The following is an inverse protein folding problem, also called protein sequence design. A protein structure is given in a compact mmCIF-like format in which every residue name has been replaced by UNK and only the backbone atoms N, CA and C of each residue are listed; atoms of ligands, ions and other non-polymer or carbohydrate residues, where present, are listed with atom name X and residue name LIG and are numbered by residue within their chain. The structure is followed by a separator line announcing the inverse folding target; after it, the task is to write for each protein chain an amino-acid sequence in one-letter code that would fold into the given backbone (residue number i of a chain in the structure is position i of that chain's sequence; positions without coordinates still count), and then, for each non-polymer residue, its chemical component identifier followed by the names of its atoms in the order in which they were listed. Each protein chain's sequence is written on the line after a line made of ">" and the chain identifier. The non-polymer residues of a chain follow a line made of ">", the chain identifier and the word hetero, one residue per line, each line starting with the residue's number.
data_IF_019404759463
#
_entry.id   IF_019404759463
#
_cell.length_a   1.000
_cell.length_b   1.000
_cell.length_c   1.000
_cell.angle_alpha   90.00
_cell.angle_beta   90.00
_cell.angle_gamma   90.00
#
_symmetry.space_group_name_H-M   'P 1'
#
loop_
_entity.id
_entity.type
_entity.pdbx_description
1 polymer ?
#
# COMPACT_ATOMS: atom_id res chain seq x y z
N UNK A 1 -29.20 -9.97 -26.37
CA UNK A 1 -29.11 -10.99 -26.34
C UNK A 1 -28.45 -10.71 -24.42
N UNK A 2 -29.68 -11.57 -23.51
CA UNK A 2 -28.95 -11.21 -22.40
C UNK A 2 -28.53 -12.53 -21.58
N UNK A 3 -27.67 -12.54 -20.50
CA UNK A 3 -26.90 -13.54 -20.23
C UNK A 3 -26.95 -13.65 -18.36
N UNK A 4 -27.00 -14.68 -18.04
CA UNK A 4 -27.46 -14.67 -16.76
C UNK A 4 -25.99 -14.56 -16.26
N UNK A 5 -26.01 -13.61 -14.98
CA UNK A 5 -24.53 -12.90 -14.70
C UNK A 5 -24.47 -13.87 -13.11
N UNK A 6 -24.65 -14.71 -13.03
CA UNK A 6 -24.60 -16.00 -12.15
C UNK A 6 -23.96 -17.08 -12.53
N UNK A 7 -24.26 -17.74 -13.87
CA UNK A 7 -23.98 -18.57 -14.42
C UNK A 7 -23.44 -18.76 -15.74
N UNK A 8 -23.69 -17.29 -16.62
CA UNK A 8 -23.56 -17.02 -17.94
C UNK A 8 -24.23 -18.02 -19.31
N UNK A 9 -25.21 -18.58 -18.86
CA UNK A 9 -26.11 -18.73 -19.99
C UNK A 9 -26.94 -18.42 -20.64
N UNK A 10 -27.13 -18.52 -21.64
CA UNK A 10 -27.93 -17.51 -22.77
C UNK A 10 -29.39 -17.56 -21.91
N UNK A 11 -29.83 -16.60 -21.40
CA UNK A 11 -31.29 -16.26 -21.11
C UNK A 11 -32.18 -16.64 -22.72
N UNK A 12 -33.49 -16.73 -22.70
CA UNK A 12 -34.82 -16.82 -23.73
C UNK A 12 -35.82 -16.33 -23.12
N UNK A 13 -35.40 -14.96 -22.35
CA UNK A 13 -36.16 -13.99 -22.22
C UNK A 13 -37.32 -14.00 -21.35
N UNK A 14 -37.09 -15.00 -20.23
CA UNK A 14 -38.15 -15.49 -18.99
C UNK A 14 -37.17 -14.46 -17.72
N UNK A 15 -37.97 -14.56 -16.83
CA UNK A 15 -37.90 -13.18 -15.37
C UNK A 15 -36.67 -14.28 -14.53
N UNK A 16 -36.79 -15.31 -15.10
CA UNK A 16 -35.72 -16.22 -14.15
C UNK A 16 -34.99 -17.32 -15.24
N UNK A 17 -33.42 -17.57 -14.38
CA UNK A 17 -32.68 -18.38 -15.11
C UNK A 17 -33.21 -19.49 -15.37
N UNK A 18 -33.39 -20.31 -16.19
CA UNK A 18 -34.08 -21.81 -16.38
C UNK A 18 -32.41 -22.85 -15.57
N UNK A 19 -31.34 -22.47 -15.20
CA UNK A 19 -30.54 -23.13 -14.90
C UNK A 19 -29.88 -23.10 -13.28
N UNK A 20 -29.87 -21.96 -13.38
CA UNK A 20 -29.75 -20.89 -11.38
C UNK A 20 -30.67 -21.05 -11.14
N UNK A 21 -31.92 -20.36 -11.08
CA UNK A 21 -33.07 -20.08 -10.70
C UNK A 21 -32.67 -18.27 -10.34
N UNK A 22 -31.88 -17.40 -10.96
CA UNK A 22 -31.46 -15.93 -10.65
C UNK A 22 -32.33 -15.26 -11.39
N UNK A 23 -32.90 -14.47 -10.59
CA UNK A 23 -33.87 -13.12 -11.31
C UNK A 23 -33.52 -12.76 -12.50
N UNK A 24 -33.81 -12.44 -13.83
CA UNK A 24 -33.18 -11.69 -14.74
C UNK A 24 -33.59 -9.58 -14.73
N UNK A 25 -33.19 -9.33 -14.16
CA UNK A 25 -34.15 -8.04 -13.89
C UNK A 25 -33.82 -7.39 -15.46
N UNK A 26 -35.01 -7.63 -16.13
CA UNK A 26 -35.47 -6.71 -16.75
C UNK A 26 -35.85 -5.28 -16.51
N UNK A 27 -35.21 -4.10 -17.40
CA UNK A 27 -35.41 -2.64 -17.26
C UNK A 27 -36.78 -2.54 -18.05
N UNK A 28 -38.01 -2.15 -17.57
CA UNK A 28 -38.59 -1.36 -18.04
C UNK A 28 -38.35 0.01 -18.39
N UNK A 29 -38.01 0.35 -19.71
CA UNK A 29 -37.92 1.52 -20.75
C UNK A 29 -39.18 2.53 -20.73
N UNK A 30 -40.01 2.72 -19.30
CA UNK A 30 -40.95 3.74 -19.63
C UNK A 30 -40.37 5.48 -20.39
N UNK A 31 -40.64 5.41 -21.24
CA UNK A 31 -40.52 6.42 -22.55
C UNK A 31 -41.00 8.15 -21.70
N UNK A 32 -40.41 9.11 -20.95
CA UNK A 32 -40.87 9.78 -21.22
C UNK A 32 -39.83 11.34 -21.74
N UNK A 33 -40.66 11.93 -22.33
CA UNK A 33 -40.53 13.31 -23.41
C UNK A 33 -39.20 14.44 -22.89
N UNK A 34 -38.70 14.63 -23.55
CA UNK A 34 -37.12 15.59 -23.19
C UNK A 34 -37.63 17.03 -23.14
N UNK A 35 -37.48 17.45 -22.10
CA UNK A 35 -37.71 18.90 -22.04
C UNK A 35 -36.23 20.05 -22.17
N UNK A 36 -36.04 20.74 -22.66
CA UNK A 36 -34.63 21.32 -22.66
C UNK A 36 -34.68 22.74 -22.10
N UNK A 37 -33.82 22.67 -21.00
CA UNK A 37 -33.07 23.85 -20.70
C UNK A 37 -31.92 23.95 -19.74
N UNK A 38 -31.36 24.72 -20.12
CA UNK A 38 -29.67 24.96 -19.60
C UNK A 38 -29.03 24.95 -18.42
N UNK A 39 -27.49 24.63 -17.58
CA UNK A 39 -27.25 25.67 -16.93
C UNK A 39 -27.18 24.45 -15.50
N UNK A 40 -26.64 22.99 -15.63
CA UNK A 40 -26.29 22.99 -14.11
C UNK A 40 -25.21 22.26 -14.25
N UNK A 41 -23.90 22.89 -13.95
CA UNK A 41 -22.30 21.95 -13.78
C UNK A 41 -22.40 20.91 -12.94
N UNK A 42 -22.78 19.74 -13.00
CA UNK A 42 -22.98 18.55 -12.72
C UNK A 42 -21.37 18.26 -12.16
N UNK A 43 -20.73 18.07 -10.77
CA UNK A 43 -19.85 17.47 -10.81
C UNK A 43 -19.92 15.58 -10.92
N UNK A 44 -19.19 15.19 -11.44
CA UNK A 44 -18.73 13.35 -10.99
C UNK A 44 -18.20 13.36 -9.40
N UNK A 45 -19.31 13.18 -8.56
CA UNK A 45 -18.76 12.17 -7.53
C UNK A 45 -18.80 10.61 -8.16
N UNK A 46 -17.59 9.88 -8.89
CA UNK A 46 -17.37 8.51 -8.59
C UNK A 46 -15.71 8.30 -8.90
N UNK A 47 -14.51 8.55 -7.71
CA UNK A 47 -13.75 8.41 -7.24
C UNK A 47 -13.40 6.99 -7.45
N UNK A 48 -13.14 6.36 -8.75
CA UNK A 48 -12.58 5.05 -8.97
C UNK A 48 -11.17 5.11 -8.13
N UNK A 49 -11.01 3.83 -7.26
CA UNK A 49 -9.99 3.83 -6.64
C UNK A 49 -9.41 2.93 -7.95
N UNK A 50 -7.79 3.56 -7.71
CA UNK A 50 -6.98 2.79 -9.40
C UNK A 50 -6.67 1.48 -8.42
N UNK A 51 -7.45 0.96 -9.35
CA UNK A 51 -7.15 -0.81 -9.58
C UNK A 51 -5.70 -0.43 -10.62
N UNK A 52 -4.61 -1.22 -9.78
CA UNK A 52 -3.10 -1.21 -9.86
C UNK A 52 -3.84 -2.19 -11.24
N UNK A 53 -3.80 -2.45 -12.37
CA UNK A 53 -3.94 -3.34 -14.05
C UNK A 53 -2.48 -3.54 -13.84
N UNK A 54 -2.76 -4.45 -13.97
CA UNK A 54 -1.02 -5.70 -14.14
C UNK A 54 -0.87 -5.29 -15.28
N UNK A 55 0.09 -4.75 -15.97
CA UNK A 55 0.46 -4.93 -17.56
C UNK A 55 0.60 -6.51 -17.55
N UNK A 56 -0.18 -6.79 -18.67
CA UNK A 56 -0.27 -8.42 -18.87
C UNK A 56 1.18 -9.49 -18.72
N UNK A 57 1.21 -9.83 -18.28
CA UNK A 57 2.60 -10.88 -18.03
C UNK A 57 2.42 -11.91 -19.15
N UNK A 58 3.33 -11.77 -19.94
CA UNK A 58 3.26 -12.96 -21.48
C UNK A 58 3.48 -13.94 -20.52
N UNK A 59 2.51 -15.51 -21.08
CA UNK A 59 2.54 -16.71 -20.51
C UNK A 59 3.96 -17.05 -20.28
N UNK A 60 4.52 -17.55 -18.92
CA UNK A 60 5.85 -17.97 -19.08
C UNK A 60 5.46 -19.42 -20.10
N UNK A 61 6.23 -20.13 -20.77
CA UNK A 61 6.15 -21.04 -21.61
C UNK A 61 6.10 -22.56 -20.67
N UNK A 62 4.90 -23.07 -20.41
CA UNK A 62 5.04 -24.36 -20.17
C UNK A 62 6.08 -25.81 -20.26
N UNK A 63 6.78 -25.57 -18.86
CA UNK A 63 7.99 -27.04 -19.91
C UNK A 63 7.13 -28.32 -19.44
N UNK A 64 7.28 -29.06 -20.56
CA UNK A 64 6.51 -30.38 -20.98
C UNK A 64 7.44 -31.08 -20.27
N UNK A 65 7.29 -31.60 -18.72
CA UNK A 65 7.08 -32.41 -17.99
C UNK A 65 7.41 -34.06 -18.96
N UNK A 66 8.48 -34.22 -19.11
CA UNK A 66 9.08 -35.77 -19.45
C UNK A 66 8.24 -36.89 -18.65
N UNK A 67 7.75 -37.90 -18.93
CA UNK A 67 6.89 -39.26 -17.85
C UNK A 67 8.53 -39.81 -17.34
N UNK A 68 8.47 -39.67 -16.21
CA UNK A 68 9.58 -40.40 -15.21
C UNK A 68 8.72 -41.54 -14.62
N UNK A 69 8.81 -43.21 -15.21
CA UNK A 69 8.25 -44.23 -14.59
C UNK A 69 8.46 -44.11 -13.47
N UNK A 70 7.45 -44.31 -12.63
CA UNK A 70 7.35 -44.46 -11.23
C UNK A 70 7.36 -45.95 -10.97
N UNK A 71 8.80 -46.58 -10.17
CA UNK A 71 8.46 -47.58 -8.81
C UNK A 71 8.49 -47.26 -7.82
N UNK A 72 7.06 -47.44 -6.85
CA UNK A 72 6.84 -48.04 -5.47
C UNK A 72 7.71 -46.93 -4.56
N UNK A 73 6.91 -46.37 -4.27
CA UNK A 73 6.36 -46.34 -2.56
C UNK A 73 5.79 -45.24 -2.00
N UNK A 74 4.93 -45.20 -0.46
CA UNK A 74 4.08 -44.17 -0.37
C UNK A 74 4.47 -43.66 0.58
N UNK A 75 5.29 -42.79 0.58
CA UNK A 75 5.95 -42.00 1.76
C UNK A 75 5.28 -40.93 1.49
N UNK A 76 4.10 -40.02 2.37
CA UNK A 76 4.23 -38.58 2.55
C UNK A 76 5.16 -37.41 2.38
N UNK A 77 5.52 -37.21 1.12
CA UNK A 77 6.53 -36.06 0.96
C UNK A 77 5.85 -34.64 0.74
N UNK A 78 6.05 -33.77 1.61
CA UNK A 78 6.10 -32.22 1.20
C UNK A 78 6.75 -32.09 -0.17
N UNK A 79 5.99 -31.36 -1.16
CA UNK A 79 6.87 -30.74 -2.12
C UNK A 79 7.38 -29.94 -1.81
N UNK A 80 8.65 -30.20 -1.85
CA UNK A 80 10.05 -29.01 -1.47
C UNK A 80 9.62 -28.19 -2.83
N UNK A 81 8.99 -26.69 -2.67
CA UNK A 81 9.19 -25.73 -2.99
C UNK A 81 10.47 -25.70 -4.07
N UNK A 82 10.94 -25.84 -5.39
CA UNK A 82 12.05 -25.22 -5.83
C UNK A 82 12.31 -23.92 -5.41
N UNK A 83 13.85 -23.97 -5.44
CA UNK A 83 14.22 -22.72 -4.35
C UNK A 83 14.00 -21.39 -5.59
N UNK A 84 13.07 -20.93 -5.22
CA UNK A 84 12.45 -19.49 -5.86
C UNK A 84 14.04 -18.70 -6.47
N UNK A 85 13.99 -17.94 -7.81
CA UNK A 85 15.08 -16.83 -7.82
C UNK A 85 14.71 -15.75 -7.12
N UNK A 86 16.06 -15.51 -6.68
CA UNK A 86 16.07 -14.44 -5.94
C UNK A 86 15.34 -13.24 -7.07
N UNK A 87 15.62 -12.90 -8.61
CA UNK A 87 14.96 -12.37 -8.84
C UNK A 87 14.03 -11.76 -9.11
N UNK A 88 13.23 -12.80 -8.83
CA UNK A 88 11.54 -12.90 -9.47
C UNK A 88 11.08 -12.35 -7.59
N UNK A 89 11.42 -12.17 -7.06
CA UNK A 89 11.19 -11.29 -5.94
C UNK A 89 11.33 -10.01 -6.15
N UNK A 90 12.12 -9.49 -7.07
CA UNK A 90 12.36 -7.83 -7.13
C UNK A 90 11.59 -7.34 -7.66
N UNK A 91 10.70 -6.76 -7.35
CA UNK A 91 9.81 -5.42 -7.48
C UNK A 91 9.92 -4.13 -8.07
N UNK A 92 10.98 -3.58 -7.84
CA UNK A 92 11.44 -2.52 -8.36
C UNK A 92 11.28 -1.33 -7.71
N UNK A 93 11.42 -0.11 -8.04
CA UNK A 93 11.39 0.73 -7.27
C UNK A 93 9.56 1.38 -8.34
N UNK A 94 9.12 1.12 -8.91
CA UNK A 94 7.44 0.89 -8.91
C UNK A 94 6.36 0.69 -8.30
N UNK A 95 6.65 -0.45 -7.06
CA UNK A 95 5.93 -0.63 -6.52
C UNK A 95 5.58 -0.05 -4.85
N UNK A 96 4.74 0.49 -4.43
CA UNK A 96 4.64 0.80 -3.27
C UNK A 96 5.56 -0.09 -2.45
N UNK A 97 6.73 0.76 -1.37
CA UNK A 97 7.65 0.41 -0.30
C UNK A 97 6.64 -0.14 0.78
N UNK A 98 7.35 -0.96 1.81
CA UNK A 98 6.49 -0.99 2.94
C UNK A 98 6.57 -0.11 3.90
N UNK A 99 5.85 -0.26 4.97
CA UNK A 99 5.65 0.83 5.83
C UNK A 99 4.93 0.80 7.33
N UNK A 100 4.84 1.26 8.25
CA UNK A 100 4.16 1.03 9.77
C UNK A 100 2.82 1.89 9.28
N UNK A 101 1.59 1.41 9.51
CA UNK A 101 0.11 1.85 9.30
C UNK A 101 -0.60 1.54 10.38
N UNK A 102 -1.47 2.33 10.71
CA UNK A 102 -2.47 2.45 11.87
C UNK A 102 -3.04 0.71 11.65
N UNK A 103 -3.32 -0.10 12.59
CA UNK A 103 -3.88 -0.82 12.65
C UNK A 103 -5.36 -0.42 12.30
N UNK A 104 -6.34 -1.46 11.39
CA UNK A 104 -7.77 -1.01 10.60
C UNK A 104 -7.51 -0.19 9.36
N UNK A 105 -6.25 0.32 9.06
CA UNK A 105 -5.93 1.28 7.79
C UNK A 105 -6.23 0.55 6.64
N UNK A 106 -6.57 1.34 5.07
CA UNK A 106 -7.15 0.62 4.38
C UNK A 106 -6.07 -0.02 3.52
N UNK A 107 -4.63 0.19 3.81
CA UNK A 107 -3.60 0.09 3.09
C UNK A 107 -2.80 -0.71 4.11
N UNK A 108 -3.09 -1.47 5.15
CA UNK A 108 -2.71 -2.79 6.14
C UNK A 108 -2.76 -3.46 5.20
N UNK A 109 -1.39 -4.39 5.30
CA UNK A 109 -1.08 -5.85 4.69
C UNK A 109 -1.62 -6.81 5.61
N UNK A 110 -2.67 -7.97 4.76
CA UNK A 110 -2.78 -9.25 5.59
C UNK A 110 -1.82 -10.39 4.57
N UNK A 111 -1.12 -11.16 5.29
CA UNK A 111 -0.44 -12.36 4.41
C UNK A 111 -1.65 -13.24 3.96
N UNK A 112 -1.56 -13.88 3.03
CA UNK A 112 -2.59 -15.47 3.01
C UNK A 112 -1.90 -16.71 3.69
N UNK A 113 -1.05 -16.87 4.15
CA UNK A 113 -0.45 -17.79 4.43
C UNK A 113 -0.27 -17.69 5.95
N UNK A 114 -0.65 -16.61 6.80
CA UNK A 114 0.02 -16.34 7.94
C UNK A 114 -0.28 -17.72 9.10
N UNK A 115 -1.23 -18.62 9.01
CA UNK A 115 -1.10 -19.25 9.96
C UNK A 115 0.19 -20.58 9.67
N UNK A 116 0.63 -20.50 8.67
CA UNK A 116 1.42 -21.65 8.49
C UNK A 116 2.96 -20.46 8.35
N UNK A 117 3.23 -19.63 8.43
CA UNK A 117 4.15 -18.68 9.07
C UNK A 117 4.24 -18.99 10.66
N UNK A 118 3.04 -18.67 11.34
CA UNK A 118 2.83 -18.89 12.72
C UNK A 118 3.29 -19.99 12.86
N UNK A 119 3.20 -21.08 12.57
CA UNK A 119 3.77 -22.85 12.46
C UNK A 119 5.12 -23.01 12.57
N UNK A 120 6.02 -21.76 11.91
CA UNK A 120 7.66 -21.72 11.87
C UNK A 120 7.55 -22.16 10.45
N UNK A 121 6.86 -22.06 9.72
CA UNK A 121 6.52 -23.01 8.11
C UNK A 121 7.47 -22.02 7.24
N UNK A 122 8.37 -22.06 6.13
CA UNK A 122 8.51 -21.00 5.22
C UNK A 122 7.51 -20.84 4.39
N UNK A 123 6.90 -19.92 4.18
CA UNK A 123 5.65 -19.40 3.18
C UNK A 123 6.25 -17.95 2.28
N UNK A 124 5.32 -18.15 1.08
CA UNK A 124 5.44 -16.75 0.24
C UNK A 124 4.91 -15.90 0.71
N UNK A 125 5.61 -14.57 0.86
CA UNK A 125 4.56 -13.21 1.19
C UNK A 125 3.51 -12.79 0.55
N UNK A 126 2.55 -14.02 0.04
CA UNK A 126 1.10 -13.37 -0.99
C UNK A 126 0.37 -12.59 0.21
N UNK A 127 -0.19 -11.65 -0.57
CA UNK A 127 -1.29 -10.56 -0.07
C UNK A 127 -2.90 -11.36 0.36
N UNK A 128 -3.25 -10.64 1.02
CA UNK A 128 -4.81 -10.72 0.36
C UNK A 128 -5.33 -9.82 1.15
N UNK A 129 -7.43 -9.94 0.94
CA UNK A 129 -8.05 -8.44 0.96
C UNK A 129 -7.68 -7.76 0.05
N UNK A 130 -7.52 -6.30 0.23
CA UNK A 130 -7.80 -5.04 -0.28
C UNK A 130 -6.04 -5.25 -1.04
N UNK A 131 -4.91 -6.04 -1.40
CA UNK A 131 -3.89 -6.48 -1.76
C UNK A 131 -4.13 -7.75 -2.39
N UNK A 132 -4.94 -8.31 -2.78
CA UNK A 132 -4.76 -9.58 -3.58
C UNK A 132 -4.11 -9.73 -4.84
N UNK A 133 -3.43 -10.45 -4.91
CA UNK A 133 -3.08 -10.78 -6.13
C UNK A 133 -1.33 -9.82 -6.07
N UNK A 134 -0.89 -9.04 -4.93
CA UNK A 134 0.30 -8.66 -4.62
C UNK A 134 0.90 -9.52 -3.49
N UNK A 135 2.26 -9.30 -3.41
CA UNK A 135 3.05 -9.61 -2.75
C UNK A 135 4.27 -9.12 -2.24
N UNK A 136 4.50 -9.21 -1.12
CA UNK A 136 5.82 -8.50 -0.26
C UNK A 136 7.19 -8.82 -1.41
N UNK A 137 8.62 -8.08 -1.48
CA UNK A 137 9.21 -8.70 -2.59
C UNK A 137 10.16 -7.32 -1.86
N UNK A 138 11.38 -7.32 -2.41
CA UNK A 138 12.50 -6.18 -2.72
C UNK A 138 12.37 -5.60 -3.57
N UNK A 139 12.82 -4.76 -3.22
CA UNK A 139 13.36 -3.28 -3.80
C UNK A 139 14.35 -3.39 -4.83
N UNK A 140 15.33 -3.96 -4.52
CA UNK A 140 16.36 -4.34 -5.38
C UNK A 140 17.07 -5.85 -5.34
N UNK A 141 17.62 -6.00 -6.06
CA UNK A 141 18.45 -7.45 -5.91
C UNK A 141 19.63 -7.55 -5.44
N UNK A 142 20.53 -6.48 -5.33
CA UNK A 142 21.78 -6.35 -4.60
C UNK A 142 21.44 -5.23 -3.02
N UNK A 143 22.02 -6.04 -2.15
CA UNK A 143 22.18 -5.65 -1.11
C UNK A 143 23.22 -4.15 -0.71
N UNK A 144 22.53 -3.23 -0.32
CA UNK A 144 23.34 -1.88 0.09
C UNK A 144 23.35 -2.13 1.67
N UNK A 145 24.67 -0.89 1.55
CA UNK A 145 24.78 -0.85 3.19
C UNK A 145 25.05 0.50 3.85
N UNK A 146 24.54 0.14 5.04
CA UNK A 146 24.66 1.27 6.12
C UNK A 146 25.84 1.31 7.14
N UNK A 147 26.83 1.59 7.31
CA UNK A 147 27.65 0.97 8.07
C UNK A 147 27.87 -0.23 8.34
N UNK A 148 27.65 -1.17 9.64
CA UNK A 148 28.03 -2.54 9.50
C UNK A 148 26.51 -3.10 9.06
N UNK A 149 25.61 -2.52 8.61
CA UNK A 149 23.89 -2.99 8.37
C UNK A 149 24.41 -3.44 6.61
N UNK A 150 23.90 -4.88 6.18
CA UNK A 150 23.33 -4.85 4.99
C UNK A 150 21.89 -4.90 4.91
N UNK A 151 21.52 -3.97 4.07
CA UNK A 151 19.91 -4.43 3.61
C UNK A 151 19.53 -4.00 2.11
N UNK A 152 18.14 -4.54 2.04
CA UNK A 152 17.36 -4.41 0.61
C UNK A 152 16.34 -3.76 1.36
N UNK A 153 15.41 -2.64 0.33
CA UNK A 153 14.39 -1.83 0.89
C UNK A 153 13.40 -2.88 0.57
N UNK A 154 12.57 -3.07 1.10
CA UNK A 154 10.75 -4.31 0.53
C UNK A 154 9.83 -3.11 -0.18
N UNK A 155 9.34 -3.77 -0.97
CA UNK A 155 8.52 -3.34 -1.94
C UNK A 155 7.43 -4.30 -2.59
N UNK A 156 5.89 -3.56 -2.54
CA UNK A 156 5.30 -4.67 -3.07
C UNK A 156 4.57 -4.28 -4.59
N UNK A 157 4.41 -5.59 -5.15
CA UNK A 157 4.35 -6.16 -7.07
C UNK A 157 3.94 -7.39 -6.71
N UNK A 158 3.30 -7.70 -8.04
CA UNK A 158 1.91 -8.84 -8.46
C UNK A 158 3.40 -9.53 -8.55
N UNK A 159 3.40 -11.33 -8.81
CA UNK A 159 3.87 -12.29 -9.31
C UNK A 159 4.26 -12.74 -7.49
N UNK A 160 5.40 -13.99 -7.11
CA UNK A 160 6.12 -14.14 -6.61
C UNK A 160 6.57 -13.42 -5.47
N UNK A 161 6.25 -13.43 -3.89
CA UNK A 161 6.91 -12.98 -2.83
C UNK A 161 8.02 -13.63 -2.54
N UNK A 162 8.77 -12.85 -1.71
CA UNK A 162 9.88 -13.57 -1.05
C UNK A 162 9.31 -14.13 0.31
N UNK A 163 10.44 -15.65 0.33
CA UNK A 163 9.69 -16.55 1.00
C UNK A 163 10.60 -16.44 2.75
N UNK A 164 9.75 -15.73 3.25
CA UNK A 164 9.34 -15.77 5.02
C UNK A 164 9.71 -16.88 5.87
N UNK A 165 10.09 -17.42 6.83
CA UNK A 165 10.24 -17.56 8.10
C UNK A 165 9.88 -17.43 9.40
N UNK A 166 9.40 -17.38 9.92
CA UNK A 166 9.26 -17.01 11.60
C UNK A 166 10.44 -17.63 12.43
N UNK A 167 11.53 -17.04 12.67
CA UNK A 167 12.20 -17.89 13.69
C UNK A 167 13.09 -17.05 14.90
N UNK A 168 13.03 -17.93 15.40
CA UNK A 168 12.92 -17.72 17.43
C UNK A 168 12.05 -16.91 17.87
N UNK A 169 10.50 -17.42 16.90
CA UNK A 169 9.42 -17.21 17.76
C UNK A 169 8.89 -16.00 17.61
N UNK A 170 9.76 -14.84 16.58
CA UNK A 170 9.70 -13.38 16.57
C UNK A 170 10.08 -12.72 15.11
N UNK A 171 11.37 -12.98 14.99
CA UNK A 171 11.86 -12.67 13.58
C UNK A 171 11.42 -12.64 12.53
N UNK A 172 10.98 -12.07 11.27
CA UNK A 172 11.10 -12.95 9.97
C UNK A 172 11.87 -12.82 8.95
N UNK A 173 12.27 -13.70 8.63
CA UNK A 173 13.41 -14.00 7.88
C UNK A 173 13.17 -14.48 6.92
N UNK A 174 13.70 -14.08 5.97
CA UNK A 174 14.79 -13.86 4.52
C UNK A 174 14.75 -15.45 4.06
N UNK A 175 14.10 -16.70 3.31
CA UNK A 175 14.92 -17.70 3.37
C UNK A 175 16.25 -17.63 2.72
N UNK A 176 16.02 -16.99 1.72
CA UNK A 176 17.87 -17.00 0.87
C UNK A 176 18.80 -16.27 0.98
N UNK A 177 18.20 -15.47 2.04
CA UNK A 177 19.96 -14.58 2.74
C UNK A 177 19.18 -14.32 4.36
N UNK A 178 20.75 -14.13 4.82
CA UNK A 178 20.65 -13.70 6.57
C UNK A 178 20.31 -12.21 6.51
N UNK A 179 18.85 -12.11 6.22
CA UNK A 179 18.58 -10.73 6.55
C UNK A 179 16.75 -10.65 7.29
N UNK A 180 16.41 -9.94 7.73
CA UNK A 180 14.83 -9.92 8.99
C UNK A 180 14.09 -8.76 8.51
N UNK A 181 12.95 -8.58 8.44
CA UNK A 181 12.22 -7.85 8.62
C UNK A 181 12.69 -6.70 9.71
N UNK A 182 12.78 -5.46 9.35
CA UNK A 182 13.52 -4.28 10.62
C UNK A 182 12.42 -3.16 10.33
N UNK A 183 12.01 -2.66 11.10
CA UNK A 183 11.48 -1.11 11.55
C UNK A 183 12.70 -0.23 11.00
N UNK A 184 12.70 0.56 10.45
CA UNK A 184 14.13 1.75 9.73
C UNK A 184 14.28 2.49 11.24
N UNK A 185 15.68 2.20 11.54
CA UNK A 185 16.00 3.33 12.91
C UNK A 185 15.37 2.74 14.37
N UNK A 186 14.34 1.92 14.31
CA UNK A 186 13.61 1.15 15.15
C UNK A 186 12.31 2.38 15.26
N UNK A 187 12.07 3.46 14.38
CA UNK A 187 11.10 4.76 15.01
C UNK A 187 9.91 3.66 14.52
N UNK A 188 9.06 3.60 15.94
CA UNK A 188 7.70 3.03 15.56
C UNK A 188 6.83 4.14 15.45
N UNK A 189 6.85 4.75 14.40
CA UNK A 189 5.55 5.59 13.92
C UNK A 189 4.94 5.36 12.88
N UNK A 190 4.32 5.58 12.39
CA UNK A 190 3.28 5.68 11.06
C UNK A 190 3.88 6.14 10.19
N UNK A 191 4.32 6.02 8.91
CA UNK A 191 5.07 6.24 7.63
C UNK A 191 6.67 5.30 7.76
N UNK A 192 6.82 4.94 8.80
CA UNK A 192 8.00 4.68 8.84
C UNK A 192 8.50 3.39 8.12
N UNK A 193 9.35 3.61 7.20
CA UNK A 193 9.93 2.10 6.01
C UNK A 193 9.89 1.20 6.72
N UNK A 194 9.71 -0.31 6.55
CA UNK A 194 9.70 -1.58 6.93
C UNK A 194 11.06 -2.41 6.05
N UNK A 195 11.75 -2.40 6.38
CA UNK A 195 13.07 -2.98 5.16
C UNK A 195 14.39 -4.45 5.77
N UNK A 196 14.49 -5.12 4.89
CA UNK A 196 14.79 -6.44 5.04
C UNK A 196 16.29 -5.92 5.52
N UNK A 197 16.89 -6.42 6.68
CA UNK A 197 18.21 -5.97 7.37
C UNK A 197 18.81 -7.04 8.16
N UNK A 198 20.31 -7.50 7.76
CA UNK A 198 21.14 -8.14 8.61
C UNK A 198 22.13 -7.50 9.01
N UNK A 199 22.77 -8.42 9.85
CA UNK A 199 23.99 -7.83 11.13
C UNK A 199 24.86 -8.60 10.31
N UNK A 200 26.13 -9.27 10.63
CA UNK A 200 27.25 -9.86 11.00
C UNK A 200 27.09 -10.70 12.63
N UNK A 201 26.53 -12.52 12.00
CA UNK A 201 25.81 -13.33 12.71
C UNK A 201 24.96 -12.88 13.72
N UNK A 202 25.04 -12.84 15.45
CA UNK A 202 23.68 -12.55 15.90
C UNK A 202 23.25 -11.31 16.13
N UNK A 203 24.09 -10.11 15.03
CA UNK A 203 23.30 -9.45 14.99
C UNK A 203 22.07 -8.61 14.33
N UNK A 204 22.13 -9.66 13.16
CA UNK A 204 20.99 -9.74 12.44
C UNK A 204 19.59 -9.99 13.66
N UNK A 205 19.68 -10.42 14.26
CA UNK A 205 18.85 -11.11 15.53
C UNK A 205 18.91 -9.82 16.76
N UNK A 206 19.24 -8.79 16.69
CA UNK A 206 19.69 -8.05 17.48
C UNK A 206 18.19 -6.98 17.78
N UNK A 207 17.40 -7.07 19.19
CA UNK A 207 16.41 -6.82 19.87
C UNK A 207 16.24 -5.13 20.30
N UNK A 208 17.81 -4.66 20.76
CA UNK A 208 18.18 -3.58 21.13
C UNK A 208 16.83 -2.81 22.24
N UNK A 209 17.20 -1.67 22.20
CA UNK A 209 16.23 -1.16 23.35
C UNK A 209 14.57 -0.88 22.59
N UNK A 210 14.30 -0.90 21.32
CA UNK A 210 12.78 -0.12 20.81
C UNK A 210 12.62 -1.78 20.21
N UNK A 211 12.90 -2.97 19.72
CA UNK A 211 12.58 -4.30 19.43
C UNK A 211 11.98 -3.82 17.99
N UNK A 212 12.90 -3.61 17.00
CA UNK A 212 12.83 -3.11 15.79
C UNK A 212 12.31 -4.67 15.03
N UNK A 213 13.03 -5.49 15.30
CA UNK A 213 12.97 -6.77 14.31
C UNK A 213 12.41 -7.78 15.30
N UNK A 214 11.36 -7.46 15.97
CA UNK A 214 10.94 -8.30 16.70
C UNK A 214 9.09 -7.99 16.13
N UNK A 215 8.43 -9.17 15.62
CA UNK A 215 7.57 -9.17 15.14
C UNK A 215 6.13 -10.19 15.55
N UNK A 216 5.36 -9.95 15.79
CA UNK A 216 3.87 -10.82 16.17
C UNK A 216 2.90 -10.72 14.81
N UNK A 217 2.81 -12.35 14.19
CA UNK A 217 1.64 -12.45 13.14
C UNK A 217 0.59 -12.76 13.77
N UNK A 218 -0.37 -12.07 13.24
CA UNK A 218 -1.46 -11.76 13.87
C UNK A 218 -2.90 -12.67 13.46
N UNK A 219 -3.69 -12.93 14.18
CA UNK A 219 -4.76 -14.13 13.78
C UNK A 219 -5.78 -13.99 12.37
N UNK A 220 -5.47 -12.18 11.98
CA UNK A 220 -6.35 -11.51 11.30
C UNK A 220 -5.45 -11.75 9.85
N UNK A 221 -4.24 -12.24 9.88
CA UNK A 221 -3.37 -12.12 8.92
C UNK A 221 -2.47 -11.20 8.61
N UNK A 222 -2.48 -9.75 9.62
CA UNK A 222 -1.62 -8.80 9.44
C UNK A 222 -0.15 -8.85 10.26
N UNK A 223 0.93 -8.22 10.32
CA UNK A 223 1.90 -8.20 11.16
C UNK A 223 2.22 -6.87 11.79
N UNK A 224 2.20 -7.32 13.28
CA UNK A 224 2.04 -6.11 13.80
C UNK A 224 4.11 -6.04 15.00
N UNK A 225 4.80 -5.08 14.76
CA UNK A 225 6.06 -5.03 15.93
C UNK A 225 5.31 -5.57 17.67
N UNK A 226 6.17 -6.49 18.35
CA UNK A 226 5.65 -7.04 19.10
C UNK A 226 5.09 -6.23 20.38
N UNK A 227 5.45 -5.22 20.53
CA UNK A 227 5.00 -4.16 21.47
C UNK A 227 4.30 -3.09 20.91
N UNK A 228 3.91 -2.98 19.51
CA UNK A 228 3.17 -1.78 18.88
C UNK A 228 1.94 -2.31 18.33
N UNK A 229 1.01 -3.11 19.40
CA UNK A 229 -0.28 -3.85 18.57
C UNK A 229 -1.29 -2.82 18.16
N UNK A 230 -1.09 -1.58 18.16
CA UNK A 230 -1.37 -0.54 17.06
C UNK A 230 -1.13 -0.23 16.18
N UNK A 231 -0.22 -0.02 15.88
CA UNK A 231 0.53 -0.63 14.27
C UNK A 231 1.11 -2.08 13.81
N UNK A 232 0.85 -1.74 12.46
CA UNK A 232 0.98 -3.30 11.66
C UNK A 232 1.69 -2.52 10.09
N UNK A 233 1.97 -3.86 9.43
CA UNK A 233 2.52 -3.68 8.24
C UNK A 233 1.83 -3.07 7.10
N UNK A 234 2.15 -2.07 6.04
CA UNK A 234 1.31 -1.47 5.15
C UNK A 234 1.91 -1.03 4.40
N UNK A 235 0.96 -0.87 3.22
CA UNK A 235 1.50 -0.46 1.99
C UNK A 235 2.28 0.81 2.00
N UNK A 236 3.46 1.95 1.50
CA UNK A 236 3.74 2.98 1.40
C UNK A 236 2.44 4.10 0.49
N UNK A 237 1.50 3.62 0.19
CA UNK A 237 0.41 4.07 -1.06
C UNK A 237 1.05 5.69 -1.03
N UNK A 238 1.60 6.68 -1.91
CA UNK A 238 1.62 7.81 -2.11
C UNK A 238 0.14 8.50 -1.81
N UNK A 239 0.28 9.32 -1.27
CA UNK A 239 -1.32 10.69 -0.97
C UNK A 239 -0.94 11.19 -2.50
N UNK A 240 -1.97 11.24 -3.62
CA UNK A 240 -1.50 11.56 -4.41
C UNK A 240 -2.09 13.13 -4.51
N UNK A 241 -1.25 14.12 -4.90
CA UNK A 241 -1.48 15.67 -5.25
C UNK A 241 -2.95 15.91 -5.81
N UNK A 242 -3.57 15.05 -6.67
CA UNK A 242 -5.10 15.58 -7.82
C UNK A 242 -6.18 14.81 -6.38
N UNK A 243 -5.66 13.70 -4.92
CA UNK A 243 -6.61 13.65 -4.07
C UNK A 243 -6.99 14.80 -3.36
N UNK A 244 -5.58 15.82 -2.94
CA UNK A 244 -5.80 17.06 -2.16
C UNK A 244 -6.49 18.25 -2.59
N UNK A 245 -6.64 18.00 -4.34
CA UNK A 245 -7.39 19.44 -4.53
C UNK A 245 -8.83 20.15 -4.15
N UNK A 246 -8.55 21.21 -3.80
CA UNK A 246 -10.00 21.88 -3.31
C UNK A 246 -9.30 23.06 -1.63
N UNK A 247 -10.33 23.40 -1.41
CA UNK A 247 -10.22 24.60 -0.45
C UNK A 247 -9.74 24.19 0.56
N UNK A 248 -8.92 24.70 1.48
CA UNK A 248 -8.29 23.92 2.93
C UNK A 248 -8.31 25.56 3.49
N UNK A 249 -8.38 24.98 5.12
CA UNK A 249 -8.46 25.95 6.40
C UNK A 249 -6.91 24.98 7.01
N UNK A 250 -5.86 26.51 7.56
CA UNK A 250 -5.45 25.49 8.75
C UNK A 250 -5.49 26.92 9.74
N UNK A 251 -5.31 26.33 11.23
CA UNK A 251 -4.98 27.58 12.34
C UNK A 251 -3.66 27.06 13.08
N UNK A 252 -3.03 28.14 12.52
CA UNK A 252 -1.36 28.08 12.99
C UNK A 252 -1.03 28.66 13.85
N UNK A 253 -1.50 28.42 15.47
CA UNK A 253 -0.86 28.78 16.38
C UNK A 253 0.36 29.07 16.79
N UNK A 254 0.91 29.67 16.94
CA UNK A 254 0.04 31.39 18.00
C UNK A 254 -0.18 32.15 16.32
N UNK A 255 0.46 32.31 15.48
CA UNK A 255 0.84 32.98 14.43
C UNK A 255 -0.34 33.29 13.30
N UNK A 256 -1.39 32.68 13.31
CA UNK A 256 -2.60 33.18 12.27
C UNK A 256 -3.24 31.66 12.28
N UNK A 257 -3.93 32.34 10.85
CA UNK A 257 -4.42 31.29 10.26
C UNK A 257 -4.56 31.40 8.97
N UNK A 258 -5.05 30.02 7.79
CA UNK A 258 -4.50 30.37 6.35
C UNK A 258 -5.79 29.89 5.94
N UNK A 259 -6.08 30.16 4.58
CA UNK A 259 -7.59 29.86 4.20
C UNK A 259 -6.81 29.73 2.27
N UNK A 260 -6.22 28.08 2.04
CA UNK A 260 -6.17 28.18 0.32
C UNK A 260 -6.57 27.37 -0.14
N UNK A 261 -6.34 27.18 -1.74
CA UNK A 261 -6.83 26.90 -2.44
C UNK A 261 -5.88 25.64 -3.08
N UNK A 262 -5.79 24.13 -2.78
CA UNK A 262 -4.50 23.43 -3.61
C UNK A 262 -5.21 23.31 -4.98
N UNK A 263 -4.41 23.10 -6.01
CA UNK A 263 -4.80 22.56 -7.52
C UNK A 263 -3.40 21.64 -7.60
N UNK A 264 -4.07 20.39 -8.47
CA UNK A 264 -3.25 19.82 -8.40
C UNK A 264 -2.23 20.07 -10.31
N UNK A 265 -1.23 19.85 -10.27
CA UNK A 265 -0.70 20.36 -11.67
C UNK A 265 -0.65 18.61 -11.99
N UNK A 266 -0.41 17.51 -11.25
CA UNK A 266 -0.16 16.00 -11.31
C UNK A 266 -0.54 15.17 -10.22
N UNK A 267 -0.14 13.67 -10.94
CA UNK A 267 -0.44 13.16 -8.76
C UNK A 267 0.98 13.46 -8.13
N UNK A 268 2.17 14.26 -8.56
CA UNK A 268 2.92 14.52 -7.56
C UNK A 268 3.36 16.18 -7.21
N UNK A 269 2.56 16.75 -8.22
CA UNK A 269 2.87 18.32 -8.00
C UNK A 269 1.77 19.06 -7.98
N UNK A 270 1.73 20.09 -7.00
CA UNK A 270 0.20 20.87 -6.72
C UNK A 270 0.86 22.04 -6.35
N UNK A 271 -0.29 23.64 -6.82
CA UNK A 271 0.07 24.79 -6.43
C UNK A 271 -0.83 25.31 -5.30
N UNK A 272 -0.94 25.87 -4.35
CA UNK A 272 -1.57 26.34 -3.20
C UNK A 272 -1.36 27.87 -3.04
N UNK A 273 -2.62 27.91 -3.44
CA UNK A 273 -2.58 29.83 -3.22
C UNK A 273 -3.77 30.00 -2.05
N UNK A 274 -3.64 30.77 -1.51
CA UNK A 274 -4.38 31.24 -0.16
C UNK A 274 -4.38 33.03 0.03
N UNK A 275 -5.16 33.27 1.69
CA UNK A 275 -4.66 34.21 2.40
C UNK A 275 -4.17 33.94 3.64
N UNK A 276 -3.04 33.89 4.50
CA UNK A 276 -2.98 33.82 5.44
C UNK A 276 -3.24 35.07 5.98
N UNK A 277 -3.69 34.66 7.41
CA UNK A 277 -4.42 36.36 8.64
C UNK A 277 -3.32 36.42 9.51
N UNK A 278 -1.84 36.69 9.39
CA UNK A 278 -1.30 37.38 10.05
C UNK A 278 -1.43 37.76 11.51
N UNK A 279 -1.23 37.18 12.54
CA UNK A 279 -2.03 37.13 13.71
C UNK A 279 -3.35 37.48 13.83
N UNK A 280 -3.86 36.08 12.77
CA UNK A 280 -5.63 36.56 12.50
C UNK A 280 -6.18 37.38 11.83
N UNK A 281 -6.08 38.62 11.72
CA UNK A 281 -6.39 39.81 11.42
C UNK A 281 -5.43 40.48 9.97
N UNK A 282 -4.85 40.23 9.45
CA UNK A 282 -3.83 41.22 8.38
C UNK A 282 -3.66 40.19 7.26
N UNK A 283 -4.52 40.10 6.55
CA UNK A 283 -4.19 39.19 4.94
C UNK A 283 -3.17 39.16 4.34
N UNK A 284 -2.28 38.02 4.25
CA UNK A 284 -1.09 38.40 3.40
C UNK A 284 -1.14 37.31 2.27
N UNK A 285 -1.59 37.76 0.61
CA UNK A 285 -1.84 37.04 -0.02
C UNK A 285 -0.39 36.06 -0.04
N UNK A 286 -1.05 34.48 -0.75
CA UNK A 286 0.79 34.03 -0.93
C UNK A 286 0.68 33.18 -2.13
N UNK A 287 1.38 32.83 -2.72
CA UNK A 287 1.45 31.15 -3.74
C UNK A 287 2.63 30.51 -4.25
N UNK A 288 2.74 28.81 -3.85
CA UNK A 288 3.46 28.47 -3.56
C UNK A 288 3.24 27.17 -4.47
N UNK A 289 3.82 26.60 -4.75
CA UNK A 289 4.29 25.25 -5.92
C UNK A 289 4.96 24.54 -5.13
N UNK A 290 4.42 23.17 -4.98
CA UNK A 290 4.86 21.82 -4.12
C UNK A 290 5.18 20.68 -4.64
N UNK A 291 6.19 20.29 -4.21
CA UNK A 291 6.25 18.81 -5.14
C UNK A 291 6.58 17.62 -4.19
N UNK A 292 6.16 16.39 -4.28
CA UNK A 292 6.39 15.12 -3.60
C UNK A 292 7.97 15.10 -3.19
N UNK A 293 8.16 15.09 -1.78
CA UNK A 293 9.25 14.68 -1.43
C UNK A 293 9.05 13.19 -0.67
N UNK A 294 7.83 12.85 0.06
CA UNK A 294 7.58 11.39 -0.03
C UNK A 294 6.28 11.03 -0.03
N UNK A 295 6.10 9.54 0.05
CA UNK A 295 4.50 9.30 0.43
C UNK A 295 3.50 10.54 1.24
N UNK A 296 3.77 11.09 1.82
CA UNK A 296 3.32 11.94 2.81
C UNK A 296 3.63 13.03 2.92
N UNK A 297 4.65 13.39 2.21
CA UNK A 297 5.32 14.66 2.12
C UNK A 297 5.54 15.33 0.77
N UNK A 298 5.19 17.29 1.13
CA UNK A 298 5.30 17.62 -0.18
C UNK A 298 6.22 18.76 0.19
N UNK A 299 6.86 19.27 -0.59
CA UNK A 299 8.01 20.13 -0.21
C UNK A 299 7.72 21.51 -1.13
N UNK A 300 8.29 22.85 -0.91
CA UNK A 300 8.24 23.90 -1.43
C UNK A 300 8.93 23.61 -2.55
N UNK A 301 8.97 24.77 -3.50
CA UNK A 301 10.13 24.13 -5.13
C UNK A 301 10.78 25.40 -5.06
N UNK A 302 10.48 26.29 -4.02
CA UNK A 302 11.47 27.49 -3.89
C UNK A 302 12.12 27.44 -2.56
N UNK A 303 11.66 26.70 -1.65
CA UNK A 303 12.37 26.32 -0.33
C UNK A 303 12.01 24.97 0.41
N UNK A 304 12.89 24.00 0.04
CA UNK A 304 13.17 22.87 0.73
C UNK A 304 12.66 22.37 2.25
N UNK A 305 12.74 23.45 3.17
CA UNK A 305 12.11 23.45 4.52
C UNK A 305 10.99 23.69 4.78
N UNK A 306 10.41 24.52 3.86
CA UNK A 306 8.77 24.39 4.21
C UNK A 306 8.33 23.22 3.37
N UNK A 307 7.39 22.47 4.23
CA UNK A 307 7.29 21.06 4.21
C UNK A 307 5.96 20.55 4.63
N UNK A 308 5.14 19.95 3.81
CA UNK A 308 3.55 19.75 4.14
C UNK A 308 4.05 18.56 4.39
N UNK A 309 3.12 17.96 5.62
CA UNK A 309 2.67 17.04 6.09
C UNK A 309 1.31 15.76 5.99
N UNK A 310 0.99 15.83 5.03
CA UNK A 310 -0.37 15.26 4.72
C UNK A 310 -0.85 13.68 5.73
N UNK A 311 -1.59 13.72 7.26
CA UNK A 311 -1.86 12.20 7.24
C UNK A 311 -2.71 11.65 6.32
N UNK A 312 -4.12 12.32 5.79
CA UNK A 312 -4.50 11.89 5.06
C UNK A 312 -4.93 12.59 4.12
N UNK A 313 -5.84 12.00 2.46
CA UNK A 313 -6.20 13.43 1.88
C UNK A 313 -7.49 14.95 2.30
N UNK A 314 -7.33 14.45 3.76
CA UNK A 314 -8.62 15.21 4.36
C UNK A 314 -7.55 16.13 5.91
N UNK A 315 -6.61 15.97 5.99
CA UNK A 315 -5.87 16.10 7.10
C UNK A 315 -4.44 16.78 6.87
N UNK A 316 -3.77 17.71 7.33
CA UNK A 316 -1.75 17.65 7.07
C UNK A 316 -1.80 18.39 8.37
N UNK A 317 -0.70 18.49 8.14
CA UNK A 317 0.46 19.65 9.40
C UNK A 317 1.67 20.16 8.59
N UNK A 318 2.49 21.20 9.60
CA UNK A 318 3.81 21.69 9.18
C UNK A 318 4.92 21.30 9.93
N UNK A 319 5.95 20.55 9.77
CA UNK A 319 6.68 20.37 11.32
C UNK A 319 8.11 20.92 10.62
N UNK A 320 9.01 21.71 11.34
CA UNK A 320 8.61 21.65 12.94
C UNK A 320 8.64 22.88 13.56
N UNK A 321 7.81 23.34 14.47
CA UNK A 321 7.40 24.23 15.44
C UNK A 321 6.49 25.82 14.99
N UNK A 322 5.73 24.85 13.95
CA UNK A 322 4.35 25.53 14.42
C UNK A 322 3.30 24.58 14.88
N UNK A 323 2.36 24.42 15.73
CA UNK A 323 1.19 23.93 16.03
C UNK A 323 0.25 24.64 15.25
N UNK A 324 0.08 23.45 13.89
CA UNK A 324 -0.79 24.02 12.90
C UNK A 324 -1.29 22.89 12.45
N UNK A 325 -2.85 22.74 12.45
CA UNK A 325 -3.48 21.31 11.55
C UNK A 325 -4.17 22.17 10.40
N UNK A 326 -4.51 21.64 9.19
CA UNK A 326 -5.27 22.47 8.93
C UNK A 326 -6.47 20.89 8.03
N UNK A 327 -7.10 21.28 7.71
CA UNK A 327 -8.57 20.09 6.72
C UNK A 327 -8.65 21.34 5.66
N UNK A 328 -9.36 20.04 5.05
CA UNK A 328 -10.24 20.40 3.79
C UNK A 328 -11.96 21.02 3.94
N UNK A 329 -11.88 22.28 3.71
CA UNK A 329 -12.75 23.04 3.66
C UNK A 329 -14.61 22.56 3.66
#
# INVERSE_FOLDING_TARGET
>A
MNFCPNCGTKANGGAFCTQCGTALNQPTVVADEVNIFPDTKVFPDTIQTPVYTALPVAPTPMYTALPLTAVGTPGVGLVAGAAQNKADTVKGSAGPATCLVKKGDKHQLRLKFAPNLKSGESVPALLGGVHDGMAIGRQYLEEKRYEEWRYTESALGPGAGVQLKLERGEFLKLQDSDLVLDVSFWKMTEGTPVNFVGGTGERTYQRGGKEGRSWVVNNDGTISPKNYSGLVLGAAVPIKATELAGCWNCCCFPCGSAVMKISAESDDVYQECGLFFWFFVIPLPYGKKRVRKSAKQFVNSADAGDVSVFENPNKFWFPPGVAGCGGRC
#
